data_IF_184086754086
#
_entry.id   IF_184086754086
#
_cell.length_a   1.000
_cell.length_b   1.000
_cell.length_c   1.000
_cell.angle_alpha   90.00
_cell.angle_beta   90.00
_cell.angle_gamma   90.00
#
_symmetry.space_group_name_H-M   'P 1'
#
loop_
_entity.id
_entity.type
_entity.pdbx_description
1 polymer ?
#
# COMPACT_ATOMS: atom_id res chain seq x y z
N UNK A 1 -59.78 -16.10 -31.48
CA UNK A 1 -58.93 -15.05 -30.63
C UNK A 1 -58.13 -15.51 -29.51
N UNK A 2 -57.20 -15.16 -29.70
CA UNK A 2 -55.44 -15.93 -29.26
C UNK A 2 -55.11 -14.51 -28.26
N UNK A 3 -55.24 -14.32 -27.27
CA UNK A 3 -54.68 -13.12 -25.92
C UNK A 3 -52.96 -13.73 -26.08
N UNK A 4 -52.50 -13.11 -26.20
CA UNK A 4 -50.73 -13.34 -26.10
C UNK A 4 -51.09 -11.91 -25.20
N UNK A 5 -50.12 -13.19 -23.45
CA UNK A 5 -50.06 -12.37 -22.65
C UNK A 5 -48.53 -12.19 -22.65
N UNK A 6 -48.23 -10.63 -22.50
CA UNK A 6 -46.57 -10.29 -22.29
C UNK A 6 -45.90 -10.09 -21.23
N UNK A 7 -45.37 -11.60 -20.51
CA UNK A 7 -45.07 -11.16 -19.22
C UNK A 7 -44.02 -9.99 -19.43
N UNK A 8 -43.86 -8.37 -18.84
CA UNK A 8 -42.67 -7.64 -18.43
C UNK A 8 -41.98 -8.78 -17.40
N UNK A 9 -40.82 -8.83 -18.11
CA UNK A 9 -39.98 -9.43 -16.82
C UNK A 9 -39.01 -8.17 -16.37
N UNK A 10 -39.61 -7.54 -15.13
CA UNK A 10 -38.54 -6.68 -14.19
C UNK A 10 -37.21 -6.83 -14.08
N UNK A 11 -36.32 -6.78 -14.80
CA UNK A 11 -35.01 -6.63 -14.24
C UNK A 11 -34.86 -5.51 -12.98
N UNK A 12 -34.83 -5.74 -11.51
CA UNK A 12 -34.33 -4.69 -10.75
C UNK A 12 -32.94 -5.06 -10.92
N UNK A 13 -32.73 -4.29 -11.30
CA UNK A 13 -31.01 -4.14 -10.99
C UNK A 13 -30.80 -3.67 -9.57
N UNK A 14 -30.12 -4.68 -8.91
CA UNK A 14 -29.78 -4.15 -7.54
C UNK A 14 -28.50 -3.22 -7.95
N UNK A 15 -28.70 -2.12 -7.27
CA UNK A 15 -28.04 -1.27 -7.26
C UNK A 15 -27.21 -1.73 -5.83
N UNK A 16 -25.78 -2.41 -5.80
CA UNK A 16 -25.04 -2.99 -4.98
C UNK A 16 -24.36 -1.47 -4.42
N UNK A 17 -25.48 -1.13 -3.36
CA UNK A 17 -25.13 -0.64 -2.35
C UNK A 17 -23.55 -0.64 -1.98
N UNK A 18 -22.78 0.10 -1.90
CA UNK A 18 -21.09 0.36 -1.37
C UNK A 18 -21.58 -0.63 0.20
N UNK A 19 -21.46 -1.57 0.35
CA UNK A 19 -21.50 -2.31 1.66
C UNK A 19 -20.51 -1.95 2.52
N UNK A 20 -21.05 -1.58 3.72
CA UNK A 20 -19.20 -0.81 4.57
C UNK A 20 -18.28 -2.17 4.76
N UNK A 21 -17.43 -1.58 4.43
CA UNK A 21 -16.38 -2.46 4.98
C UNK A 21 -16.27 -3.48 6.12
N UNK A 22 -16.40 -2.26 6.51
CA UNK A 22 -16.64 -2.41 8.48
C UNK A 22 -17.52 -3.53 8.88
N UNK A 23 -18.42 -3.56 8.19
CA UNK A 23 -19.71 -4.83 8.71
C UNK A 23 -19.52 -6.09 8.06
N UNK A 24 -18.54 -5.88 6.74
CA UNK A 24 -18.66 -7.06 5.69
C UNK A 24 -16.91 -8.16 6.40
N UNK A 25 -16.09 -6.77 6.97
CA UNK A 25 -14.58 -7.79 7.28
C UNK A 25 -14.42 -7.94 8.27
N UNK A 26 -13.45 -9.12 8.77
CA UNK A 26 -13.01 -9.32 10.05
C UNK A 26 -11.50 -8.59 10.05
N UNK A 27 -10.76 -9.19 11.56
CA UNK A 27 -9.54 -8.20 11.21
C UNK A 27 -9.44 -7.38 10.98
N UNK A 28 -9.85 -5.93 11.61
CA UNK A 28 -9.72 -4.92 10.58
C UNK A 28 -8.87 -4.04 11.64
N UNK A 29 -7.74 -3.67 11.33
CA UNK A 29 -6.82 -3.00 11.50
C UNK A 29 -5.48 -1.97 10.77
N UNK A 30 -5.05 -1.39 11.56
CA UNK A 30 -4.15 -0.06 10.79
C UNK A 30 -2.70 -1.14 11.30
N UNK A 31 -1.75 -1.42 10.27
CA UNK A 31 -0.49 -1.64 10.61
C UNK A 31 0.62 -0.70 9.53
N UNK A 32 1.18 0.13 10.24
CA UNK A 32 1.52 1.23 9.70
C UNK A 32 1.17 2.20 8.93
N UNK A 33 0.38 2.76 8.39
CA UNK A 33 -0.60 3.35 7.58
C UNK A 33 -1.12 2.31 6.77
N UNK A 34 -1.37 1.24 6.94
CA UNK A 34 -2.16 0.02 5.78
C UNK A 34 -3.52 -0.17 6.71
N UNK A 35 -4.76 0.12 6.29
CA UNK A 35 -5.88 -0.55 6.62
C UNK A 35 -5.55 -2.00 6.13
N UNK A 36 -5.55 -2.86 6.93
CA UNK A 36 -5.89 -4.15 6.61
C UNK A 36 -6.87 -4.88 6.86
N UNK A 37 -7.56 -5.89 6.20
CA UNK A 37 -8.91 -6.35 6.57
C UNK A 37 -9.27 -7.59 6.28
N UNK A 38 -10.15 -8.82 6.70
CA UNK A 38 -10.08 -10.14 5.88
C UNK A 38 -11.48 -10.02 5.39
N UNK A 39 -11.45 -9.70 3.91
CA UNK A 39 -13.01 -9.76 3.40
C UNK A 39 -13.50 -10.66 3.01
N UNK A 40 -15.11 -10.91 3.12
CA UNK A 40 -15.54 -11.90 1.82
C UNK A 40 -15.12 -12.18 0.76
N UNK A 41 -15.38 -13.58 0.43
CA UNK A 41 -15.31 -13.09 -1.24
C UNK A 41 -16.82 -12.93 -1.93
N UNK A 42 -16.97 -13.21 -3.21
CA UNK A 42 -18.20 -13.52 -3.81
C UNK A 42 -18.99 -15.47 -3.63
N UNK A 43 -17.73 -15.61 -3.53
CA UNK A 43 -17.48 -17.31 -3.40
C UNK A 43 -17.98 -18.04 -2.07
N UNK A 44 -17.80 -17.37 -1.45
CA UNK A 44 -18.38 -17.88 -0.12
C UNK A 44 -16.77 -18.06 0.90
N UNK A 45 -15.45 -17.83 0.09
CA UNK A 45 -14.24 -17.43 0.72
C UNK A 45 -13.90 -16.77 1.29
N UNK A 46 -13.05 -15.88 2.08
CA UNK A 46 -12.47 -15.23 2.81
C UNK A 46 -10.80 -14.61 2.39
N UNK A 47 -10.30 -13.01 1.88
CA UNK A 47 -9.01 -13.17 1.37
C UNK A 47 -8.90 -12.18 2.45
N UNK A 48 -7.53 -11.81 3.24
CA UNK A 48 -7.13 -10.68 3.67
C UNK A 48 -6.89 -9.43 2.30
N UNK A 49 -7.12 -8.60 2.86
CA UNK A 49 -6.68 -7.03 1.63
C UNK A 49 -6.35 -6.15 1.98
N UNK A 50 -5.48 -5.45 1.53
CA UNK A 50 -4.64 -3.97 2.40
C UNK A 50 -5.29 -2.82 1.69
N UNK A 51 -5.58 -1.38 1.88
CA UNK A 51 -5.46 0.06 1.27
C UNK A 51 -4.29 0.64 1.97
N UNK A 52 -3.67 1.42 1.18
CA UNK A 52 -2.22 2.16 1.66
C UNK A 52 -2.73 3.86 1.92
N UNK A 53 -3.48 4.16 3.22
CA UNK A 53 -4.10 5.15 3.96
C UNK A 53 -3.07 6.46 3.93
N UNK A 54 -1.26 6.26 3.76
CA UNK A 54 -0.96 7.12 3.38
C UNK A 54 -0.94 8.21 2.51
N UNK A 55 -0.91 7.49 1.48
CA UNK A 55 -1.65 8.21 -0.13
C UNK A 55 -2.78 8.70 -0.19
N UNK A 56 -3.44 7.88 0.27
CA UNK A 56 -5.08 8.64 0.04
C UNK A 56 -5.23 9.40 1.11
N UNK A 57 -5.08 9.76 2.32
CA UNK A 57 -5.33 10.89 3.10
C UNK A 57 -4.42 11.90 3.16
N UNK A 58 -4.71 13.55 3.40
CA UNK A 58 -4.36 14.50 3.82
C UNK A 58 -4.71 15.05 4.94
N UNK A 59 -3.79 15.83 5.91
CA UNK A 59 -4.51 16.85 6.42
C UNK A 59 -4.63 18.33 5.95
N UNK A 60 -5.49 18.80 6.07
CA UNK A 60 -5.85 19.90 5.71
C UNK A 60 -5.89 21.16 6.86
N UNK A 61 -4.67 21.54 7.19
CA UNK A 61 -4.64 22.54 8.61
C UNK A 61 -4.97 21.85 10.08
N UNK A 62 -5.14 20.88 10.10
CA UNK A 62 -5.50 20.44 11.02
C UNK A 62 -7.15 19.38 11.13
N UNK A 63 -7.39 19.09 10.05
CA UNK A 63 -8.34 18.34 9.80
C UNK A 63 -8.12 17.73 8.33
N UNK A 64 -7.86 15.80 9.14
CA UNK A 64 -8.02 14.67 8.07
C UNK A 64 -9.19 14.56 7.13
N UNK A 65 -9.06 14.65 5.73
CA UNK A 65 -9.59 14.34 5.06
C UNK A 65 -9.33 13.57 3.86
N UNK A 66 -10.15 13.04 3.04
CA UNK A 66 -9.65 12.19 1.74
C UNK A 66 -8.67 13.05 0.70
N UNK A 67 -7.81 12.43 0.03
CA UNK A 67 -7.07 13.19 -1.17
C UNK A 67 -5.66 12.30 -1.23
N UNK A 68 -5.63 12.12 -2.85
CA UNK A 68 -4.82 11.81 -3.42
C UNK A 68 -3.39 12.25 -3.09
N UNK A 69 -2.32 11.41 -2.91
CA UNK A 69 -0.99 11.84 -2.49
C UNK A 69 -0.85 12.84 -1.35
N UNK A 70 -2.05 12.34 -0.62
CA UNK A 70 -2.03 13.19 0.58
C UNK A 70 -1.00 13.11 1.72
N UNK A 71 -0.65 11.84 1.83
CA UNK A 71 0.82 11.80 2.96
C UNK A 71 0.61 12.22 4.18
N UNK A 72 -0.72 12.05 5.14
CA UNK A 72 -1.32 12.61 6.58
C UNK A 72 -0.16 12.36 7.17
N UNK A 73 0.49 11.14 7.45
CA UNK A 73 1.39 10.79 8.55
C UNK A 73 2.34 11.80 8.69
N UNK A 74 2.93 12.45 7.38
CA UNK A 74 3.43 13.60 7.51
C UNK A 74 3.76 14.92 9.10
N UNK A 75 2.32 14.80 9.47
CA UNK A 75 1.73 15.67 10.04
C UNK A 75 0.43 15.71 10.90
N UNK A 76 0.32 13.86 10.95
CA UNK A 76 -0.67 13.78 11.95
C UNK A 76 0.04 12.74 12.73
N UNK A 77 -0.74 12.25 13.96
CA UNK A 77 0.07 11.31 14.82
C UNK A 77 -0.91 10.44 15.89
N UNK A 78 -0.61 10.04 16.60
CA UNK A 78 -1.52 8.85 17.33
C UNK A 78 -2.87 8.50 16.70
N UNK A 79 -2.32 8.16 15.75
CA UNK A 79 -4.02 7.50 14.37
C UNK A 79 -4.78 5.97 15.61
N UNK A 80 -5.91 5.95 15.80
CA UNK A 80 -6.84 5.30 16.40
C UNK A 80 -8.06 4.48 14.76
N UNK A 81 -7.92 3.48 15.07
CA UNK A 81 -9.53 3.18 14.13
C UNK A 81 -10.50 2.60 15.51
N UNK A 82 -11.36 2.99 15.15
CA UNK A 82 -12.47 2.14 15.81
C UNK A 82 -13.77 2.02 14.92
N UNK A 83 -14.03 0.79 14.47
CA UNK A 83 -14.95 0.74 13.13
C UNK A 83 -14.18 1.06 11.94
N UNK A 84 -15.38 1.73 10.89
CA UNK A 84 -14.57 2.46 9.98
C UNK A 84 -13.49 4.13 10.47
N UNK A 85 -14.07 4.49 11.59
CA UNK A 85 -13.83 5.76 12.25
C UNK A 85 -12.05 5.88 11.96
N UNK A 86 -11.60 6.28 11.13
CA UNK A 86 -9.81 6.93 11.99
C UNK A 86 -9.81 8.31 12.16
N UNK A 87 -9.31 8.05 13.59
CA UNK A 87 -9.13 9.41 14.04
C UNK A 87 -7.69 9.65 14.77
N UNK A 88 -7.40 10.85 14.13
CA UNK A 88 -6.13 11.14 14.45
C UNK A 88 -5.44 12.81 15.29
N UNK A 89 -4.72 13.05 15.95
CA UNK A 89 -4.06 14.32 15.98
C UNK A 89 -3.05 14.79 14.99
N UNK A 90 -3.54 15.53 14.53
CA UNK A 90 -3.42 16.46 13.29
C UNK A 90 -3.07 18.22 13.42
N UNK A 91 -1.57 18.43 12.86
CA UNK A 91 -0.77 19.41 12.88
C UNK A 91 -2.05 20.76 12.34
N UNK A 92 -2.25 21.92 12.80
CA UNK A 92 -2.84 23.17 12.24
C UNK A 92 -1.17 23.59 12.05
N UNK A 93 -1.10 24.12 10.78
CA UNK A 93 0.02 24.72 10.28
C UNK A 93 0.24 25.98 10.72
N UNK A 94 -0.70 27.10 11.14
CA UNK A 94 -0.63 28.14 11.29
C UNK A 94 -0.31 28.29 13.14
N UNK A 95 -0.11 27.37 14.07
CA UNK A 95 -0.07 27.26 14.79
C UNK A 95 0.53 25.88 15.51
N UNK A 96 1.75 25.75 16.16
CA UNK A 96 2.23 24.60 16.96
C UNK A 96 1.45 23.98 17.79
N UNK A 97 0.52 23.36 17.67
CA UNK A 97 -0.39 22.61 18.24
C UNK A 97 -1.09 21.75 17.30
N UNK A 98 -1.42 20.61 17.82
CA UNK A 98 -2.34 19.50 17.31
C UNK A 98 -4.17 19.77 17.49
N UNK A 99 -4.80 19.24 16.18
CA UNK A 99 -6.23 19.16 16.35
C UNK A 99 -6.75 17.65 16.53
N UNK A 100 -7.47 17.52 17.44
CA UNK A 100 -8.30 15.99 17.36
C UNK A 100 -9.41 16.05 15.96
N UNK A 101 -9.44 15.12 15.06
CA UNK A 101 -9.74 15.42 14.04
C UNK A 101 -9.76 13.40 13.62
N UNK A 102 -11.34 13.70 12.71
CA UNK A 102 -11.71 11.88 12.00
C UNK A 102 -12.29 11.90 11.06
N UNK A 103 -12.20 10.32 10.05
CA UNK A 103 -12.86 10.67 9.14
C UNK A 103 -13.21 9.19 8.87
N UNK A 104 -14.48 8.97 8.65
CA UNK A 104 -14.96 7.63 8.09
C UNK A 104 -14.52 7.01 6.44
N UNK A 105 -13.67 5.85 7.21
CA UNK A 105 -13.02 5.42 5.97
C UNK A 105 -14.03 4.78 5.01
N UNK A 106 -15.47 4.55 5.43
CA UNK A 106 -16.30 3.73 4.36
C UNK A 106 -16.88 4.46 3.37
N UNK A 107 -16.75 6.00 3.62
CA UNK A 107 -17.17 7.04 2.33
C UNK A 107 -16.47 6.87 1.31
N UNK A 108 -15.09 6.15 1.00
CA UNK A 108 -14.69 5.67 0.52
C UNK A 108 -13.88 4.59 0.08
N UNK A 109 -13.87 3.59 0.91
CA UNK A 109 -13.08 2.59 0.32
C UNK A 109 -14.81 1.16 0.78
N UNK A 110 -14.36 0.43 0.19
CA UNK A 110 -15.43 -0.63 0.63
C UNK A 110 -14.87 -2.03 -0.17
N UNK A 111 -15.39 -3.40 0.61
CA UNK A 111 -14.81 -4.61 0.44
C UNK A 111 -15.57 -5.03 -1.37
N UNK A 112 -14.83 -5.40 -2.60
CA UNK A 112 -15.10 -6.09 -3.42
C UNK A 112 -14.98 -7.27 -3.84
N UNK A 113 -15.72 -8.52 -3.32
CA UNK A 113 -15.35 -9.71 -3.78
C UNK A 113 -14.12 -10.18 -2.80
N UNK A 114 -13.73 -9.62 -1.60
CA UNK A 114 -12.64 -9.73 -0.89
C UNK A 114 -11.35 -8.56 -0.77
N UNK A 115 -11.55 -8.11 -1.54
CA UNK A 115 -10.62 -6.60 -2.40
C UNK A 115 -10.73 -5.49 -1.55
N UNK A 116 -9.97 -5.23 -0.73
CA UNK A 116 -10.45 -3.20 -0.20
C UNK A 116 -10.08 -2.56 -1.64
N UNK A 117 -10.91 -1.77 -1.68
CA UNK A 117 -10.78 -0.83 -2.94
C UNK A 117 -10.69 0.54 -2.43
N UNK A 118 -10.35 1.80 -2.89
CA UNK A 118 -10.75 3.00 -2.47
C UNK A 118 -11.10 3.53 -3.85
N UNK A 119 -12.18 4.80 -3.80
CA UNK A 119 -12.53 5.05 -4.70
C UNK A 119 -13.80 4.50 -6.09
N UNK A 120 -13.76 3.73 -5.57
CA UNK A 120 -14.27 2.71 -6.65
C UNK A 120 -16.03 3.54 -6.30
N UNK A 121 -16.32 3.81 -7.75
CA UNK A 121 -17.85 3.96 -8.22
C UNK A 121 -18.01 3.32 -8.89
N UNK A 122 -19.78 2.19 -8.30
CA UNK A 122 -20.31 1.35 -9.27
C UNK A 122 -19.75 0.17 -8.95
N UNK A 123 -20.01 -1.27 -10.18
CA UNK A 123 -19.29 -2.32 -10.62
C UNK A 123 -18.37 -1.96 -10.91
N UNK A 124 -17.34 -2.82 -9.99
CA UNK A 124 -16.06 -2.82 -10.59
C UNK A 124 -15.92 -3.58 -12.01
N UNK A 125 -15.28 -3.10 -13.26
CA UNK A 125 -14.92 -3.97 -14.20
C UNK A 125 -13.85 -4.76 -14.12
N UNK A 126 -13.03 -4.78 -13.21
CA UNK A 126 -11.40 -5.70 -13.07
C UNK A 126 -11.14 -5.57 -11.89
N UNK A 127 -11.28 -6.93 -11.04
CA UNK A 127 -10.75 -7.40 -10.24
C UNK A 127 -9.32 -7.28 -9.90
N UNK A 128 -8.26 -6.73 -8.85
CA UNK A 128 -7.36 -6.76 -9.18
C UNK A 128 -6.71 -8.84 -8.99
N UNK A 129 -6.49 -9.13 -9.57
CA UNK A 129 -5.61 -10.48 -10.07
C UNK A 129 -4.89 -11.35 -8.22
N UNK A 130 -5.82 -12.16 -7.91
CA UNK A 130 -5.08 -12.76 -6.69
C UNK A 130 -4.19 -12.73 -6.57
N UNK A 131 -3.47 -12.10 -6.12
CA UNK A 131 -1.59 -12.26 -5.84
C UNK A 131 -1.81 -13.58 -4.64
N UNK A 132 -0.88 -14.29 -5.17
CA UNK A 132 -0.63 -15.76 -4.32
C UNK A 132 0.23 -14.87 -3.12
N UNK A 133 0.62 -14.00 -3.12
CA UNK A 133 1.69 -13.69 -1.84
C UNK A 133 0.76 -12.81 -0.71
N UNK A 134 0.20 -13.28 0.08
CA UNK A 134 0.04 -12.91 1.97
C UNK A 134 0.40 -11.25 1.58
N UNK A 135 -0.78 -11.03 2.50
CA UNK A 135 -0.57 -9.18 3.46
C UNK A 135 0.90 -9.73 4.46
N UNK A 136 1.71 -8.97 4.37
CA UNK A 136 2.50 -9.32 5.20
C UNK A 136 1.85 -8.51 6.68
N UNK A 137 2.78 -9.18 7.62
CA UNK A 137 2.50 -8.93 9.56
C UNK A 137 2.87 -7.50 9.70
N UNK A 138 4.51 -7.71 8.70
CA UNK A 138 5.28 -6.93 8.76
C UNK A 138 5.45 -5.93 7.64
N UNK A 139 5.77 -4.49 7.39
CA UNK A 139 5.29 -3.92 6.09
C UNK A 139 6.97 -3.26 6.10
N UNK A 140 7.89 -3.45 6.87
CA UNK A 140 9.21 -2.93 7.17
C UNK A 140 10.10 -3.52 5.91
N UNK A 141 10.74 -3.39 4.96
CA UNK A 141 12.20 -4.22 4.41
C UNK A 141 13.38 -3.19 4.71
N UNK A 142 14.41 -3.56 4.91
CA UNK A 142 15.01 -2.90 5.10
C UNK A 142 16.39 -3.60 4.13
N UNK A 143 16.75 -2.74 3.49
CA UNK A 143 18.05 -2.82 2.37
C UNK A 143 19.21 -2.24 3.14
N UNK A 144 20.36 -3.41 3.27
CA UNK A 144 21.79 -3.12 3.95
C UNK A 144 22.20 -2.90 2.33
N UNK A 145 22.96 -1.67 2.01
CA UNK A 145 23.55 -1.20 0.99
C UNK A 145 25.23 -0.91 1.44
N UNK A 146 26.09 -1.75 0.81
CA UNK A 146 27.63 -1.56 1.08
C UNK A 146 28.09 -0.44 0.17
N UNK A 147 28.94 0.21 0.29
CA UNK A 147 29.52 1.12 -0.45
C UNK A 147 31.08 0.51 -1.08
N UNK A 148 31.77 -0.31 -0.56
CA UNK A 148 32.95 -1.10 -1.18
C UNK A 148 32.77 -2.33 -1.41
N UNK A 149 33.22 -2.77 -2.69
CA UNK A 149 33.66 -3.92 -3.56
C UNK A 149 33.85 -5.66 -2.37
N UNK A 150 33.56 -5.75 -1.28
CA UNK A 150 33.84 -6.92 -0.94
C UNK A 150 32.70 -7.54 -0.14
N UNK A 151 31.91 -7.99 -0.55
CA UNK A 151 30.52 -9.07 0.47
C UNK A 151 29.88 -8.28 1.25
N UNK A 152 28.93 -8.44 1.32
CA UNK A 152 27.48 -8.18 2.16
C UNK A 152 28.14 -7.92 3.43
N UNK A 153 29.12 -7.25 3.77
CA UNK A 153 29.29 -7.37 5.27
C UNK A 153 28.83 -5.90 6.00
N UNK A 154 27.85 -6.19 6.72
CA UNK A 154 27.05 -5.09 7.60
C UNK A 154 27.67 -3.68 8.21
N UNK A 155 28.35 -3.00 6.96
CA UNK A 155 29.19 -1.73 7.27
C UNK A 155 28.80 -0.92 6.41
N UNK A 156 27.71 -1.14 5.67
CA UNK A 156 26.88 0.04 4.74
C UNK A 156 26.12 0.93 5.56
N UNK A 157 24.86 1.50 4.50
CA UNK A 157 24.10 2.48 4.78
C UNK A 157 22.88 0.96 5.05
N UNK A 158 21.80 1.83 5.88
CA UNK A 158 20.70 0.81 5.98
C UNK A 158 19.39 1.33 5.48
N UNK A 159 18.87 1.48 4.29
CA UNK A 159 17.19 1.82 3.84
C UNK A 159 15.89 1.08 4.45
N UNK A 160 15.44 1.86 5.30
CA UNK A 160 14.18 0.80 5.45
C UNK A 160 12.91 1.05 4.35
N UNK A 161 12.01 0.40 3.66
CA UNK A 161 10.95 0.66 3.16
C UNK A 161 10.12 -0.11 3.91
N UNK A 162 8.93 0.64 3.91
CA UNK A 162 7.57 0.21 4.25
C UNK A 162 6.62 1.17 3.78
N UNK A 163 6.61 1.76 2.79
CA UNK A 163 5.94 2.58 2.07
C UNK A 163 5.81 2.45 -0.02
N UNK A 164 5.02 1.79 -0.72
CA UNK A 164 5.07 2.27 -1.87
C UNK A 164 5.73 3.62 -2.85
N UNK A 165 6.65 3.22 -3.60
CA UNK A 165 7.36 4.02 -3.90
C UNK A 165 7.82 3.77 -5.70
N UNK A 166 7.75 4.85 -6.43
CA UNK A 166 7.33 4.50 -7.62
C UNK A 166 9.34 4.93 -8.47
N UNK A 167 9.85 5.47 -7.00
CA UNK A 167 11.36 6.07 -7.05
C UNK A 167 11.98 6.74 -5.82
N UNK A 168 12.22 6.25 -5.33
CA UNK A 168 13.52 6.92 -4.41
C UNK A 168 15.16 6.62 -4.86
N UNK A 169 15.79 7.82 -5.09
CA UNK A 169 17.02 8.05 -5.28
C UNK A 169 17.57 7.99 -3.68
N UNK A 170 18.91 8.03 -3.72
CA UNK A 170 20.03 7.58 -2.53
C UNK A 170 20.76 8.53 -2.50
N UNK A 171 20.27 10.09 -2.29
CA UNK A 171 21.41 11.12 -1.89
C UNK A 171 21.94 10.57 -0.55
N UNK A 172 23.14 9.92 -0.40
CA UNK A 172 23.97 9.33 0.56
C UNK A 172 25.23 10.34 0.25
N UNK A 173 25.38 11.39 -0.82
CA UNK A 173 26.67 12.06 -0.93
C UNK A 173 27.73 11.46 -0.91
N UNK A 174 28.01 9.55 -1.52
CA UNK A 174 28.86 9.09 -1.99
C UNK A 174 27.97 8.29 -2.86
N UNK A 175 29.31 7.86 -4.01
CA UNK A 175 28.28 6.92 -4.77
C UNK A 175 28.38 5.43 -4.53
N UNK A 176 27.21 4.63 -4.36
CA UNK A 176 26.58 3.19 -3.94
C UNK A 176 27.54 2.49 -4.87
N UNK A 177 28.83 2.42 -4.97
CA UNK A 177 28.87 1.12 -5.93
C UNK A 177 28.99 -0.34 -5.20
N UNK A 178 27.81 -0.88 -5.38
CA UNK A 178 27.69 -2.70 -5.29
C UNK A 178 27.20 -3.62 -4.82
N UNK A 179 27.12 -3.24 -3.75
CA UNK A 179 26.14 -4.37 -3.02
C UNK A 179 24.91 -4.11 -2.19
N UNK A 180 23.67 -4.94 -2.68
CA UNK A 180 22.81 -4.73 -1.51
C UNK A 180 22.63 -6.15 -0.77
N UNK A 181 22.42 -5.82 0.32
CA UNK A 181 21.83 -7.23 0.54
C UNK A 181 20.44 -6.57 1.48
N UNK A 182 19.37 -7.51 0.85
CA UNK A 182 18.11 -7.68 1.00
C UNK A 182 18.14 -8.04 2.33
N UNK A 183 18.23 -7.52 3.57
CA UNK A 183 17.85 -8.02 5.00
C UNK A 183 16.41 -8.30 5.47
N UNK A 184 16.37 -9.43 5.37
CA UNK A 184 15.23 -10.48 5.99
C UNK A 184 13.54 -10.05 5.75
N UNK A 185 13.04 -10.51 5.75
CA UNK A 185 11.63 -10.76 5.59
C UNK A 185 10.52 -9.79 4.62
N UNK A 186 11.27 -9.70 3.30
CA UNK A 186 10.43 -8.84 2.71
C UNK A 186 9.85 -10.10 1.95
N UNK A 187 8.51 -9.91 2.65
CA UNK A 187 7.39 -10.82 2.55
C UNK A 187 6.39 -10.41 0.98
N UNK A 188 6.66 -9.45 0.17
CA UNK A 188 5.89 -9.02 -0.59
C UNK A 188 5.88 -8.01 -1.67
N UNK A 189 7.29 -7.15 -1.35
CA UNK A 189 7.77 -6.91 -2.04
C UNK A 189 8.41 -6.73 -2.90
N UNK A 190 8.56 -6.23 -4.32
CA UNK A 190 9.20 -6.16 -5.49
C UNK A 190 9.95 -4.97 -5.28
N UNK A 191 11.37 -5.05 -5.28
CA UNK A 191 12.28 -4.03 -5.15
C UNK A 191 13.62 -3.94 -6.03
N UNK A 192 13.07 -2.85 -7.27
CA UNK A 192 14.03 -2.63 -8.38
C UNK A 192 14.79 -1.97 -8.23
N UNK A 193 16.50 -1.77 -8.88
CA UNK A 193 17.59 -1.03 -8.44
C UNK A 193 18.11 -0.38 -9.89
N UNK A 194 17.83 0.82 -10.06
CA UNK A 194 18.83 1.48 -11.15
C UNK A 194 19.72 2.06 -11.10
N UNK A 195 20.51 2.34 -12.69
CA UNK A 195 21.73 3.11 -12.74
C UNK A 195 21.33 4.69 -12.53
N UNK A 196 20.12 5.35 -12.65
CA UNK A 196 19.58 6.64 -13.01
C UNK A 196 18.82 6.99 -11.68
N UNK A 197 18.66 8.33 -11.55
CA UNK A 197 18.12 8.81 -10.38
C UNK A 197 16.24 9.16 -10.49
N UNK A 198 16.08 8.98 -11.56
CA UNK A 198 15.09 8.76 -11.88
C UNK A 198 13.56 7.20 -12.24
N UNK A 199 14.76 6.21 -11.73
CA UNK A 199 14.19 5.08 -12.01
C UNK A 199 13.66 4.92 -13.75
N UNK A 200 14.01 5.20 -14.64
CA UNK A 200 13.87 5.98 -16.02
C UNK A 200 14.76 4.56 -16.77
N UNK A 201 16.12 4.26 -16.57
CA UNK A 201 17.02 3.19 -17.21
C UNK A 201 16.31 2.06 -16.82
N UNK A 202 16.84 0.95 -17.80
CA UNK A 202 16.83 -0.47 -17.42
C UNK A 202 16.76 -1.04 -15.71
N UNK A 203 16.47 -2.12 -15.55
CA UNK A 203 16.18 -2.60 -14.05
C UNK A 203 17.67 -2.85 -14.05
N UNK A 204 18.60 -2.37 -13.27
CA UNK A 204 19.76 -3.32 -12.98
C UNK A 204 19.76 -4.76 -11.83
N UNK A 205 18.97 -4.73 -11.27
CA UNK A 205 18.61 -5.76 -10.69
C UNK A 205 16.86 -5.90 -10.09
N UNK A 206 15.98 -6.72 -9.71
CA UNK A 206 14.96 -6.78 -9.56
C UNK A 206 15.12 -8.16 -7.84
N UNK A 207 14.82 -7.42 -7.00
CA UNK A 207 14.79 -8.46 -5.66
C UNK A 207 13.39 -8.87 -5.51
N UNK A 208 13.32 -10.10 -5.10
CA UNK A 208 12.06 -10.82 -4.33
C UNK A 208 12.34 -11.48 -3.49
N UNK A 209 11.53 -11.83 -2.42
CA UNK A 209 11.57 -12.54 -1.28
C UNK A 209 12.02 -13.98 -1.63
N UNK A 210 12.65 -14.47 -2.60
CA UNK A 210 13.76 -15.62 -2.72
C UNK A 210 15.07 -14.96 -2.36
N UNK A 211 15.55 -13.19 -2.63
CA UNK A 211 17.08 -12.81 -2.46
C UNK A 211 16.55 -12.45 -1.13
N UNK A 212 15.67 -12.81 -0.11
CA UNK A 212 16.20 -12.57 1.06
C UNK A 212 17.18 -13.43 2.10
N UNK A 213 17.97 -12.73 2.81
CA UNK A 213 19.71 -13.09 3.28
C UNK A 213 20.88 -12.72 2.62
N UNK A 214 20.22 -12.70 0.96
CA UNK A 214 21.25 -13.22 -0.24
C UNK A 214 21.91 -11.99 -0.23
N UNK A 215 22.90 -12.24 -0.81
CA UNK A 215 24.16 -10.79 -0.95
C UNK A 215 24.36 -10.36 -2.17
N UNK A 216 23.55 -9.70 -3.17
CA UNK A 216 23.52 -9.61 -4.42
C UNK A 216 24.41 -8.05 -4.54
N UNK A 217 25.56 -8.99 -5.44
CA UNK A 217 26.91 -7.65 -5.99
C UNK A 217 26.01 -7.40 -7.37
N UNK A 218 25.86 -5.96 -7.45
CA UNK A 218 25.69 -5.23 -8.74
C UNK A 218 26.86 -5.24 -9.50
N UNK A 219 26.75 -5.09 -10.98
CA UNK A 219 28.09 -4.88 -11.84
C UNK A 219 28.08 -3.16 -12.23
N UNK A 220 26.77 -2.67 -12.05
CA UNK A 220 26.75 -0.89 -12.72
C UNK A 220 26.53 -0.55 -10.67
N UNK A 221 26.67 0.69 -10.86
CA UNK A 221 26.29 1.63 -9.43
C UNK A 221 24.95 1.62 -9.63
N UNK A 222 24.15 1.38 -8.47
CA UNK A 222 22.69 1.97 -8.03
C UNK A 222 22.54 3.37 -7.57
N UNK A 223 21.65 3.64 -8.00
CA UNK A 223 21.53 5.27 -7.91
C UNK A 223 20.35 5.45 -7.05
N UNK A 224 19.25 4.63 -7.83
CA UNK A 224 17.66 4.60 -6.80
C UNK A 224 17.22 3.52 -6.93
N UNK A 225 15.87 3.22 -6.47
CA UNK A 225 14.84 2.05 -6.24
C UNK A 225 13.55 2.76 -6.53
N UNK A 226 12.66 1.76 -6.86
CA UNK A 226 11.36 1.68 -6.38
C UNK A 226 10.74 0.36 -5.45
N UNK A 227 9.77 0.19 -4.85
CA UNK A 227 9.51 -0.86 -4.31
C UNK A 227 7.69 -0.49 -4.75
N UNK A 228 7.42 -1.89 -4.89
CA UNK A 228 5.75 -1.94 -5.06
C UNK A 228 5.27 -3.37 -4.47
N UNK A 229 4.05 -2.89 -3.70
CA UNK A 229 3.60 -4.27 -2.80
C UNK A 229 3.19 -4.96 -4.29
N UNK A 230 3.39 -6.83 -3.88
CA UNK A 230 3.26 -7.40 -4.74
C UNK A 230 1.81 -8.56 -3.91
N UNK A 231 1.14 -8.29 -2.78
CA UNK A 231 -0.02 -8.37 -2.30
C UNK A 231 -0.98 -7.39 -3.03
N UNK A 232 -2.31 -8.15 -2.48
CA UNK A 232 -3.46 -7.40 -2.92
C UNK A 232 -3.44 -6.13 -2.22
N UNK A 233 -2.89 -5.16 -2.79
CA UNK A 233 -3.20 -3.87 -2.11
C UNK A 233 -3.53 -2.95 -3.22
N UNK A 234 -4.47 -1.76 -2.22
CA UNK A 234 -4.77 -0.45 -2.96
C UNK A 234 -3.62 0.53 -2.48
N UNK A 235 -3.00 1.27 -3.63
CA UNK A 235 -1.90 2.20 -3.16
C UNK A 235 -1.68 3.14 -3.68
#
# INVERSE_FOLDING_TARGET
>A
MHRSSVLLGLCSAALAAAQGFSTECSDISIIDYWLVATCPTGSGDSITSSVFLNAKLANSNGNLGWAEDGYYARSCQDCTLDGATLSCECEIASLPSYQSTSLNLEEHIANYEGHLLSNQTGAITTIPSDSTVAVPSDFDVTLALATTGTACERTGVSLGLNNPTDCYYINLGVTIEYTAALQTDNQGWEIVAYADTECTSDPIYTFSSDDNDSCVVFNETVQAFSATPLWNADY
#
